data_IF_712011818400
#
_entry.id   IF_712011818400
#
_cell.length_a   1.000
_cell.length_b   1.000
_cell.length_c   1.000
_cell.angle_alpha   90.00
_cell.angle_beta   90.00
_cell.angle_gamma   90.00
#
_symmetry.space_group_name_H-M   'P 1'
#
loop_
_entity.id
_entity.type
_entity.pdbx_description
1 polymer ?
#
# COMPACT_ATOMS: atom_id res chain seq x y z
N UNK A 1 12.63 -8.29 -4.07
CA UNK A 1 13.74 -8.10 -2.94
C UNK A 1 12.96 -7.65 -2.01
N UNK A 2 13.34 -8.29 -0.91
CA UNK A 2 13.08 -7.11 0.58
C UNK A 2 13.76 -6.06 0.48
N UNK A 3 13.52 -4.34 0.97
CA UNK A 3 14.70 -4.31 1.72
C UNK A 3 15.28 -4.42 2.64
N UNK A 4 14.55 -4.93 3.41
CA UNK A 4 15.68 -6.19 4.37
C UNK A 4 16.36 -7.17 3.97
N UNK A 5 16.46 -7.35 2.72
CA UNK A 5 17.48 -8.81 2.13
C UNK A 5 18.90 -8.03 1.36
N UNK A 6 18.76 -6.42 1.64
CA UNK A 6 19.74 -5.66 1.42
C UNK A 6 20.92 -5.91 2.26
N UNK A 7 22.53 -6.18 1.90
CA UNK A 7 23.17 -6.12 3.17
C UNK A 7 23.87 -5.11 3.92
N UNK A 8 22.75 -4.17 4.33
CA UNK A 8 22.96 -3.26 5.58
C UNK A 8 24.26 -3.93 6.52
N UNK A 9 25.38 -3.65 6.46
CA UNK A 9 26.27 -3.66 7.50
C UNK A 9 25.63 -3.56 9.22
N UNK A 10 25.20 -4.70 9.71
CA UNK A 10 24.18 -4.63 11.15
C UNK A 10 25.58 -3.42 11.98
N UNK A 11 24.43 -2.73 12.88
CA UNK A 11 25.38 -1.72 13.52
C UNK A 11 26.10 -2.40 14.63
N UNK A 12 27.14 -1.75 15.27
CA UNK A 12 27.91 -2.84 16.33
C UNK A 12 27.23 -3.50 17.40
N UNK A 13 25.92 -2.85 17.72
CA UNK A 13 25.13 -2.81 18.67
C UNK A 13 24.01 -3.63 17.99
N UNK A 14 23.43 -4.18 17.33
CA UNK A 14 22.39 -5.01 16.54
C UNK A 14 22.66 -6.48 17.10
N UNK A 15 21.70 -7.30 17.16
CA UNK A 15 21.68 -8.09 18.02
C UNK A 15 21.79 -9.51 17.05
N UNK A 16 22.40 -10.37 16.81
CA UNK A 16 23.17 -11.43 15.97
C UNK A 16 21.59 -11.98 15.19
N UNK A 17 20.45 -12.58 16.34
CA UNK A 17 19.30 -13.01 15.84
C UNK A 17 17.96 -11.96 16.29
N UNK A 18 17.45 -11.46 14.79
CA UNK A 18 16.57 -10.76 15.22
C UNK A 18 14.99 -11.83 15.47
N UNK A 19 14.05 -11.51 16.53
CA UNK A 19 13.15 -12.06 16.67
C UNK A 19 12.20 -11.53 15.59
N UNK A 20 11.69 -12.56 14.63
CA UNK A 20 10.92 -12.04 13.83
C UNK A 20 8.87 -12.74 13.65
N UNK A 21 9.00 -13.30 15.03
CA UNK A 21 7.61 -13.13 15.64
C UNK A 21 6.98 -11.72 15.81
N UNK A 22 5.62 -11.88 15.53
CA UNK A 22 4.95 -10.22 15.28
C UNK A 22 3.39 -10.94 16.07
N UNK A 23 2.70 -10.34 16.63
CA UNK A 23 1.37 -10.64 17.65
C UNK A 23 0.11 -9.88 16.64
N UNK A 24 0.76 -9.24 15.84
CA UNK A 24 -0.42 -8.43 14.80
C UNK A 24 0.25 -8.44 13.68
N UNK A 25 -0.77 -9.15 12.52
CA UNK A 25 -0.68 -9.22 10.79
C UNK A 25 -1.41 -8.05 10.67
N UNK A 26 -0.30 -7.13 9.61
CA UNK A 26 -1.05 -5.66 8.87
C UNK A 26 -2.24 -6.16 8.06
N UNK A 27 -2.50 -7.49 7.36
CA UNK A 27 -3.95 -8.17 7.23
C UNK A 27 -5.19 -8.15 7.46
N UNK A 28 -4.63 -8.30 9.24
CA UNK A 28 -6.00 -9.05 9.78
C UNK A 28 -6.58 -7.51 10.43
N UNK A 29 -5.52 -6.17 10.83
CA UNK A 29 -6.15 -4.96 10.69
C UNK A 29 -6.95 -4.36 9.28
N UNK A 30 -6.68 -4.55 8.43
CA UNK A 30 -6.97 -3.99 6.73
C UNK A 30 -8.04 -4.79 6.74
N UNK A 31 -8.31 -6.41 6.96
CA UNK A 31 -9.49 -7.12 6.82
C UNK A 31 -10.39 -6.28 7.76
N UNK A 32 -9.99 -6.23 9.33
CA UNK A 32 -10.91 -5.57 10.14
C UNK A 32 -11.94 -4.54 9.38
N UNK A 33 -11.22 -4.06 8.57
CA UNK A 33 -11.94 -2.41 7.88
C UNK A 33 -12.32 -3.06 6.73
N UNK A 34 -12.73 -4.12 6.71
CA UNK A 34 -13.22 -4.75 5.14
C UNK A 34 -12.23 -4.62 3.86
N UNK A 35 -11.46 -4.41 4.23
CA UNK A 35 -10.02 -4.44 3.19
C UNK A 35 -9.31 -5.71 2.97
N UNK A 36 -9.90 -6.80 2.69
CA UNK A 36 -9.20 -8.31 2.66
C UNK A 36 -8.50 -8.16 1.03
N UNK A 37 -7.56 -9.17 1.39
CA UNK A 37 -6.74 -9.16 -0.07
C UNK A 37 -7.34 -9.35 -1.57
N UNK A 38 -8.55 -9.93 -1.36
CA UNK A 38 -9.63 -9.98 -2.40
C UNK A 38 -10.09 -8.81 -2.97
N UNK A 39 -10.34 -7.86 -1.99
CA UNK A 39 -10.78 -6.85 -2.29
C UNK A 39 -9.74 -5.94 -2.93
N UNK A 40 -8.79 -5.86 -2.52
CA UNK A 40 -7.19 -5.05 -3.24
C UNK A 40 -6.72 -5.67 -4.84
N UNK A 41 -6.71 -7.08 -4.27
CA UNK A 41 -6.83 -7.81 -6.07
C UNK A 41 -7.89 -7.43 -6.81
N UNK A 42 -9.14 -7.14 -6.34
CA UNK A 42 -10.00 -6.67 -7.29
C UNK A 42 -10.50 -5.54 -7.67
N UNK A 43 -9.82 -4.55 -6.99
CA UNK A 43 -9.25 -3.04 -7.62
C UNK A 43 -8.26 -3.06 -8.66
N UNK A 44 -6.95 -3.82 -8.22
CA UNK A 44 -5.80 -3.81 -8.66
C UNK A 44 -6.79 -4.33 -10.15
N UNK A 45 -7.34 -5.28 -10.68
CA UNK A 45 -7.70 -5.92 -11.76
C UNK A 45 -8.71 -5.09 -12.52
N UNK A 46 -9.66 -4.10 -12.42
CA UNK A 46 -10.09 -3.41 -12.98
C UNK A 46 -9.03 -2.60 -13.97
N UNK A 47 -7.32 -2.54 -13.42
CA UNK A 47 -6.63 -1.78 -14.16
C UNK A 47 -5.39 -2.32 -15.09
N UNK A 48 -5.53 -3.88 -14.54
CA UNK A 48 -4.96 -4.52 -15.52
C UNK A 48 -4.83 -4.28 -16.98
N UNK A 49 -3.69 -4.56 -17.39
CA UNK A 49 -3.38 -4.66 -19.48
C UNK A 49 -2.43 -5.64 -19.32
N UNK A 50 -3.01 -6.70 -19.69
CA UNK A 50 -2.33 -7.96 -20.69
C UNK A 50 -0.67 -7.51 -21.07
N UNK A 51 0.42 -7.70 -20.55
CA UNK A 51 1.73 -8.06 -20.60
C UNK A 51 2.48 -9.64 -20.43
N UNK A 52 3.21 -9.36 -21.24
CA UNK A 52 4.34 -10.64 -21.38
C UNK A 52 4.46 -11.03 -19.52
N UNK A 53 4.74 -12.39 -19.75
CA UNK A 53 4.37 -13.05 -18.48
C UNK A 53 2.82 -13.18 -17.64
N UNK A 54 2.07 -12.19 -17.64
CA UNK A 54 1.22 -11.95 -17.25
C UNK A 54 -0.37 -11.76 -18.45
N UNK A 55 -0.36 -12.49 -19.03
CA UNK A 55 -0.93 -12.30 -20.46
C UNK A 55 -2.64 -12.44 -20.09
N UNK A 56 -2.90 -13.09 -19.12
CA UNK A 56 -4.22 -13.37 -18.71
C UNK A 56 -4.41 -13.05 -17.27
N UNK A 57 -5.68 -12.57 -17.03
CA UNK A 57 -5.91 -12.58 -15.72
C UNK A 57 -5.65 -13.38 -14.60
N UNK A 58 -6.12 -14.75 -14.88
CA UNK A 58 -5.34 -15.73 -13.78
C UNK A 58 -3.94 -15.49 -13.29
N UNK A 59 -3.07 -15.10 -14.64
CA UNK A 59 -1.69 -15.36 -14.02
C UNK A 59 -1.55 -13.66 -13.30
N UNK A 60 -1.99 -12.77 -13.78
CA UNK A 60 -1.88 -11.65 -13.44
C UNK A 60 -2.72 -11.60 -11.77
N UNK A 61 -3.48 -11.90 -11.83
CA UNK A 61 -3.81 -12.15 -10.14
C UNK A 61 -2.55 -13.26 -9.19
N UNK A 62 -2.35 -14.12 -9.69
CA UNK A 62 -1.45 -14.87 -8.81
C UNK A 62 -0.34 -14.47 -9.02
N UNK A 63 0.62 -13.87 -9.89
CA UNK A 63 1.94 -13.29 -9.73
C UNK A 63 1.14 -11.47 -8.83
N UNK A 64 0.31 -10.75 -8.41
CA UNK A 64 -0.02 -9.90 -7.55
C UNK A 64 -0.12 -10.49 -6.60
N UNK A 65 -0.62 -11.43 -5.90
CA UNK A 65 -0.65 -12.15 -4.74
C UNK A 65 0.64 -12.24 -3.91
N UNK A 66 1.32 -13.16 -4.80
CA UNK A 66 2.74 -13.03 -4.96
C UNK A 66 3.58 -12.11 -4.23
N UNK A 67 3.15 -10.67 -5.13
CA UNK A 67 3.66 -9.23 -4.54
C UNK A 67 3.70 -8.72 -3.48
N UNK A 68 1.71 -9.00 -3.37
CA UNK A 68 1.24 -8.40 -2.32
C UNK A 68 2.15 -9.21 -0.78
N UNK A 69 2.19 -10.54 -0.57
CA UNK A 69 2.78 -11.09 0.27
C UNK A 69 4.07 -11.01 0.72
N UNK A 70 5.18 -10.33 -0.88
CA UNK A 70 6.85 -10.03 -0.71
C UNK A 70 6.35 -8.62 -0.30
N UNK A 71 5.56 -7.46 -0.45
CA UNK A 71 5.31 -6.43 0.27
C UNK A 71 4.72 -6.16 1.78
N UNK A 72 3.92 -7.07 2.20
CA UNK A 72 3.29 -6.99 3.03
C UNK A 72 3.92 -7.81 4.30
N UNK A 73 5.35 -8.42 3.80
CA UNK A 73 6.50 -9.28 4.56
C UNK A 73 7.71 -7.80 5.42
N UNK A 74 7.42 -7.17 4.68
CA UNK A 74 8.47 -5.44 5.36
C UNK A 74 7.75 -5.22 6.29
N UNK A 75 7.82 -5.43 7.70
CA UNK A 75 7.63 -4.67 8.86
C UNK A 75 7.52 -3.20 8.39
N UNK A 76 8.58 -2.51 7.47
CA UNK A 76 8.57 -0.93 7.23
C UNK A 76 6.98 -0.56 6.78
N UNK A 77 6.68 -1.22 5.79
CA UNK A 77 5.79 -1.37 4.87
C UNK A 77 4.68 -1.31 5.68
N UNK A 78 4.66 -2.50 6.50
CA UNK A 78 3.56 -2.83 7.45
C UNK A 78 2.77 -1.31 8.69
N UNK A 79 4.17 -1.05 8.59
CA UNK A 79 4.52 0.28 10.03
C UNK A 79 3.77 1.37 9.06
N UNK A 80 4.33 2.18 7.73
CA UNK A 80 3.38 3.18 6.92
C UNK A 80 2.14 2.56 6.57
N UNK A 81 1.28 1.47 6.06
CA UNK A 81 0.05 1.44 6.41
C UNK A 81 -0.85 1.56 7.47
N UNK A 82 0.10 0.99 8.33
CA UNK A 82 -0.77 1.06 10.13
C UNK A 82 -0.84 2.68 10.37
N UNK A 83 0.04 3.68 9.88
CA UNK A 83 0.01 4.75 9.84
C UNK A 83 -1.18 5.52 9.34
N UNK A 84 -1.23 4.94 8.17
CA UNK A 84 -2.70 5.14 7.44
C UNK A 84 -3.92 4.90 8.09
N UNK A 85 -4.26 4.08 8.75
CA UNK A 85 -5.04 3.43 9.23
C UNK A 85 -5.53 4.32 10.76
N UNK A 86 -4.46 5.13 11.17
CA UNK A 86 -4.56 5.71 12.61
C UNK A 86 -4.59 6.94 12.26
N UNK A 87 -4.25 7.62 10.71
CA UNK A 87 -4.72 9.04 10.55
C UNK A 87 -6.06 9.32 10.18
N UNK A 88 -6.63 8.10 9.96
CA UNK A 88 -7.89 7.79 9.18
C UNK A 88 -8.83 7.81 10.46
N UNK A 89 -8.74 7.26 11.40
CA UNK A 89 -9.84 7.26 12.82
C UNK A 89 -9.31 8.75 13.03
N UNK A 90 -8.32 9.34 13.41
CA UNK A 90 -7.87 10.05 13.93
C UNK A 90 -8.48 11.51 13.56
N UNK A 91 -9.00 11.48 11.80
CA UNK A 91 -9.28 12.06 11.25
C UNK A 91 -10.79 12.23 11.31
N UNK A 92 -11.65 11.12 11.30
CA UNK A 92 -12.95 10.58 11.59
C UNK A 92 -13.69 11.18 12.84
N UNK A 93 -12.65 11.05 13.65
CA UNK A 93 -13.20 11.59 15.65
C UNK A 93 -11.91 12.92 15.69
N UNK A 94 -11.99 13.74 14.26
CA UNK A 94 -11.59 15.05 14.77
C UNK A 94 -10.25 15.71 15.56
N UNK A 95 -9.24 14.36 15.83
CA UNK A 95 -7.82 14.37 16.10
C UNK A 95 -7.23 14.91 15.67
N UNK A 96 -7.11 15.14 14.42
CA UNK A 96 -5.85 15.39 13.61
C UNK A 96 -5.60 17.28 13.94
N UNK A 97 -3.83 17.46 14.27
CA UNK A 97 -3.75 18.54 14.66
C UNK A 97 -3.80 19.42 13.19
N UNK A 98 -4.66 20.65 13.78
CA UNK A 98 -4.89 22.07 12.84
C UNK A 98 -5.94 21.59 11.98
N UNK A 99 -6.84 20.22 12.08
CA UNK A 99 -7.65 19.92 11.14
C UNK A 99 -9.26 19.58 11.83
N UNK A 100 -10.09 20.33 11.08
CA UNK A 100 -11.36 19.95 12.01
C UNK A 100 -12.22 18.92 11.24
N UNK A 101 -12.91 17.98 11.96
CA UNK A 101 -13.53 16.91 11.42
C UNK A 101 -14.05 17.21 9.91
N UNK A 102 -15.43 18.44 10.25
CA UNK A 102 -15.52 18.66 8.74
C UNK A 102 -14.67 19.03 7.62
N UNK A 103 -13.93 19.38 7.97
CA UNK A 103 -12.82 20.07 7.17
C UNK A 103 -12.42 18.76 6.45
N UNK A 104 -12.13 17.32 7.51
CA UNK A 104 -11.94 16.24 7.24
C UNK A 104 -12.56 15.71 5.99
N UNK A 105 -14.17 15.48 6.76
CA UNK A 105 -14.69 14.64 6.00
C UNK A 105 -15.14 15.38 4.36
N UNK A 106 -14.78 16.45 3.79
CA UNK A 106 -15.22 17.52 3.10
C UNK A 106 -13.71 17.23 2.00
N UNK A 107 -12.80 16.11 2.61
CA UNK A 107 -11.89 15.37 1.66
C UNK A 107 -11.23 16.61 0.69
N UNK A 108 -10.57 17.84 1.53
CA UNK A 108 -10.18 18.85 0.71
C UNK A 108 -8.91 18.51 0.19
N UNK A 109 -9.04 19.49 -0.89
CA UNK A 109 -7.62 19.66 -1.84
C UNK A 109 -6.67 19.90 -1.19
N UNK A 110 -6.43 20.71 -0.01
CA UNK A 110 -5.05 21.00 0.83
C UNK A 110 -4.54 20.07 1.86
N UNK A 111 -5.24 18.63 2.10
CA UNK A 111 -4.57 17.63 2.63
C UNK A 111 -3.42 16.87 1.69
N UNK A 112 -2.37 17.50 1.66
CA UNK A 112 -1.32 16.89 1.07
C UNK A 112 -0.83 15.30 1.57
N UNK A 113 -0.91 15.78 3.06
CA UNK A 113 -0.10 14.38 3.89
C UNK A 113 -0.67 13.05 3.77
N UNK A 114 -1.57 12.91 3.09
CA UNK A 114 -2.50 11.58 2.41
C UNK A 114 -1.41 11.20 1.52
N UNK A 115 -1.63 12.07 0.06
CA UNK A 115 -0.80 12.01 -0.76
C UNK A 115 0.70 11.61 -0.62
N UNK A 116 1.22 12.38 0.02
CA UNK A 116 2.43 11.88 0.61
C UNK A 116 2.63 10.63 1.46
N UNK A 117 1.82 10.49 1.69
CA UNK A 117 1.66 8.59 2.39
C UNK A 117 1.68 8.00 1.81
N UNK A 118 0.81 8.03 0.36
CA UNK A 118 0.75 6.77 -0.69
C UNK A 118 1.42 7.14 -1.49
N UNK A 119 2.06 8.22 -1.92
CA UNK A 119 3.46 8.02 -3.20
C UNK A 119 4.49 7.53 -2.13
N UNK A 120 4.70 7.58 -0.61
CA UNK A 120 5.77 7.01 -0.29
C UNK A 120 5.68 5.42 -0.39
N UNK A 121 4.45 5.03 0.32
CA UNK A 121 4.07 3.39 0.11
C UNK A 121 4.43 3.12 -1.21
N UNK A 122 3.97 3.74 -2.24
CA UNK A 122 4.30 3.32 -3.23
C UNK A 122 5.63 3.01 -4.22
N UNK A 123 6.59 4.42 -3.62
CA UNK A 123 7.73 4.37 -4.55
C UNK A 123 8.84 3.63 -3.41
N UNK A 124 8.64 3.24 -2.18
CA UNK A 124 8.65 2.08 -1.39
C UNK A 124 9.15 0.88 -2.03
N UNK A 125 7.70 0.37 -2.08
CA UNK A 125 7.79 -0.87 -3.11
C UNK A 125 8.43 -1.17 -4.26
N UNK A 126 8.30 0.04 -4.99
CA UNK A 126 8.64 -0.45 -6.58
C UNK A 126 9.23 1.38 -7.15
N UNK A 127 9.86 1.87 -6.59
CA UNK A 127 10.65 3.26 -6.42
C UNK A 127 9.86 3.83 -7.30
N UNK A 128 10.29 4.56 -8.73
CA UNK A 128 9.45 5.75 -9.49
C UNK A 128 8.25 5.03 -10.26
N UNK A 129 8.28 3.75 -10.67
CA UNK A 129 7.72 2.88 -11.27
C UNK A 129 6.36 2.63 -10.29
N UNK A 130 6.35 2.64 -9.04
CA UNK A 130 5.78 2.34 -8.31
C UNK A 130 4.82 3.90 -8.16
N UNK A 131 5.56 4.64 -8.08
CA UNK A 131 5.28 6.01 -7.81
C UNK A 131 4.25 6.59 -9.37
N UNK A 132 4.26 6.45 -10.24
CA UNK A 132 3.52 6.49 -11.81
C UNK A 132 2.26 5.46 -11.21
N UNK A 133 2.23 4.36 -10.85
CA UNK A 133 1.36 3.12 -10.60
C UNK A 133 -0.11 3.96 -10.03
N UNK A 134 0.81 4.53 -8.86
CA UNK A 134 0.02 4.89 -7.71
C UNK A 134 -0.60 6.29 -8.37
N UNK A 135 -0.03 7.24 -9.19
CA UNK A 135 -1.02 8.56 -9.94
C UNK A 135 -1.78 7.74 -10.83
N UNK A 136 -1.69 6.77 -11.10
CA UNK A 136 -2.83 6.01 -12.13
C UNK A 136 -3.92 5.62 -11.33
N UNK A 137 -3.96 5.48 -10.03
CA UNK A 137 -4.48 4.42 -8.92
C UNK A 137 -5.57 5.83 -8.52
N UNK A 138 -5.02 6.31 -8.02
CA UNK A 138 -5.00 7.25 -7.07
C UNK A 138 -6.19 8.32 -8.14
N UNK A 139 -5.81 8.77 -8.97
CA UNK A 139 -6.71 9.36 -10.20
C UNK A 139 -8.34 8.39 -10.72
N UNK A 140 -7.97 6.96 -11.27
CA UNK A 140 -8.84 6.29 -11.40
C UNK A 140 -9.92 5.99 -10.42
N UNK A 141 -9.41 5.68 -8.97
CA UNK A 141 -10.45 5.30 -8.14
C UNK A 141 -10.50 3.69 -8.27
N UNK A 142 -10.29 2.81 -8.49
CA UNK A 142 -11.20 2.02 -8.94
C UNK A 142 -11.36 0.80 -7.98
N UNK A 143 -12.58 -0.02 -7.78
CA UNK A 143 -12.74 -0.59 -6.79
C UNK A 143 -13.27 -0.39 -5.87
N UNK A 144 -12.56 -0.48 -4.38
CA UNK A 144 -12.69 -0.11 -3.01
C UNK A 144 -12.12 1.41 -3.01
N UNK A 145 -11.36 1.62 -3.72
CA UNK A 145 -10.29 3.30 -3.51
C UNK A 145 -11.57 4.20 -3.71
N UNK A 146 -12.31 4.49 -4.57
CA UNK A 146 -13.66 5.65 -4.78
C UNK A 146 -13.81 5.88 -3.14
N UNK A 147 -14.26 4.61 -2.61
CA UNK A 147 -15.36 4.72 -1.35
C UNK A 147 -14.25 4.52 -0.15
N UNK A 148 -13.20 4.90 -0.10
CA UNK A 148 -12.01 4.86 1.17
C UNK A 148 -11.46 6.39 1.46
N UNK A 149 -11.93 6.41 3.30
CA UNK A 149 -11.73 7.88 3.46
C UNK A 149 -10.50 8.50 2.90
N UNK A 150 -10.10 10.08 3.37
CA UNK A 150 -8.63 10.97 2.71
C UNK A 150 -7.27 9.83 2.40
N UNK A 151 -6.72 9.63 4.25
CA UNK A 151 -6.08 8.74 4.48
C UNK A 151 -6.04 7.22 3.51
N UNK A 152 -7.35 6.79 3.68
CA UNK A 152 -7.12 5.47 3.21
C UNK A 152 -7.55 5.03 1.83
N UNK A 153 -7.87 5.57 0.95
CA UNK A 153 -8.14 5.69 -0.46
C UNK A 153 -6.38 5.74 -1.21
N UNK A 154 -5.84 7.17 -0.90
CA UNK A 154 -4.34 7.15 -0.93
C UNK A 154 -3.20 6.01 -0.64
N UNK A 155 -3.74 5.52 0.60
CA UNK A 155 -2.79 3.88 1.11
C UNK A 155 -2.81 2.94 0.59
N UNK A 156 -4.37 2.70 0.18
CA UNK A 156 -4.88 1.78 -0.38
C UNK A 156 -3.97 2.02 -2.10
N UNK A 157 -4.47 3.09 -2.71
CA UNK A 157 -4.08 3.27 -4.10
C UNK A 157 -1.85 2.98 -4.16
N UNK A 158 -1.87 3.70 -2.60
CA UNK A 158 0.02 3.54 -2.87
C UNK A 158 0.28 2.13 -2.77
N UNK A 159 -0.21 1.05 -2.29
CA UNK A 159 -0.05 0.05 -1.95
C UNK A 159 -0.29 -1.17 -3.33
N UNK A 160 -1.32 -0.71 -3.87
CA UNK A 160 -1.61 -1.31 -4.81
C UNK A 160 -1.17 -1.05 -6.18
N UNK A 161 -0.62 0.30 -6.18
CA UNK A 161 0.11 0.73 -7.51
C UNK A 161 1.32 0.20 -7.32
N UNK A 162 2.19 0.35 -6.20
CA UNK A 162 3.51 -0.35 -6.17
C UNK A 162 3.48 -1.66 -6.36
N UNK A 163 2.68 -2.26 -5.30
CA UNK A 163 2.47 -4.31 -6.34
C UNK A 163 2.29 -4.52 -7.36
N UNK A 164 1.26 -3.68 -7.87
CA UNK A 164 0.98 -4.00 -9.44
C UNK A 164 2.30 -3.60 -10.41
N UNK A 165 3.11 -2.38 -10.05
CA UNK A 165 4.25 -2.16 -10.40
C UNK A 165 5.30 -2.83 -10.31
N UNK A 166 5.64 -3.76 -9.04
CA UNK A 166 6.00 -4.91 -9.08
C UNK A 166 5.85 -6.27 -10.19
N UNK A 167 4.15 -6.56 -10.13
CA UNK A 167 4.12 -7.83 -10.78
C UNK A 167 3.88 -7.52 -12.66
N UNK A 168 4.11 -6.18 -12.68
CA UNK A 168 4.35 -5.93 -14.21
C UNK A 168 6.08 -5.96 -14.40
N UNK A 169 6.60 -5.14 -13.28
CA UNK A 169 8.25 -5.67 -13.76
C UNK A 169 9.06 -6.94 -13.48
N UNK A 170 8.27 -7.72 -12.63
CA UNK A 170 8.50 -9.46 -12.31
C UNK A 170 8.32 -10.13 -13.74
N UNK A 171 6.92 -10.15 -13.88
CA UNK A 171 6.05 -10.55 -15.27
C UNK A 171 7.53 -11.16 -16.84
N UNK A 172 8.01 -9.85 -16.70
CA UNK A 172 9.16 -9.66 -18.32
C UNK A 172 10.23 -10.48 -17.51
N UNK A 173 10.53 -11.08 -16.55
CA UNK A 173 12.17 -12.25 -15.93
C UNK A 173 11.98 -13.02 -16.02
#
# INVERSE_FOLDING_TARGET
>A
MKLSDSPVAAKSDDPEVIDTTFDRDIRDILSGMGLTEEVLLSAAMELYVPHPGIETKEKAEAVFRQELDVALSDPNLCILVYAGTLLEQAGKSGKLPNLSRDSYERDLTFLVCDEVLGMSIATYIAGHKGMFEYVRFDKLKPGIIKELGPFMDDVIAGLIGGVSSSMYTRAVV
#
